data_IF_048585969327
#
_entry.id   IF_048585969327
#
_cell.length_a   1.000
_cell.length_b   1.000
_cell.length_c   1.000
_cell.angle_alpha   90.00
_cell.angle_beta   90.00
_cell.angle_gamma   90.00
#
_symmetry.space_group_name_H-M   'P 1'
#
loop_
_entity.id
_entity.type
_entity.pdbx_description
1 polymer ?
#
# COMPACT_ATOMS: atom_id res chain seq x y z
N UNK A 1 5.34 -5.39 -11.95
CA UNK A 1 6.66 -5.80 -12.13
C UNK A 1 7.49 -6.83 -11.13
N UNK A 2 7.76 -6.04 -9.67
CA UNK A 2 8.48 -6.21 -8.81
C UNK A 2 7.19 -7.02 -7.82
N UNK A 3 7.44 -7.81 -6.78
CA UNK A 3 6.76 -8.85 -5.65
C UNK A 3 7.85 -8.62 -4.95
N UNK A 4 7.08 -8.21 -3.47
CA UNK A 4 7.57 -8.56 -2.01
C UNK A 4 6.78 -9.76 -1.41
N UNK A 5 6.92 -10.57 -0.54
CA UNK A 5 6.23 -11.43 0.33
C UNK A 5 6.72 -11.88 1.86
N UNK A 6 6.16 -11.34 2.79
CA UNK A 6 6.68 -11.36 4.04
C UNK A 6 6.61 -13.11 4.25
N UNK A 7 5.85 -13.93 3.79
CA UNK A 7 6.20 -15.21 4.23
C UNK A 7 7.18 -16.03 3.09
N UNK A 8 7.66 -15.40 2.81
CA UNK A 8 9.20 -16.26 1.98
C UNK A 8 10.10 -16.45 2.68
N UNK A 9 11.10 -17.00 2.53
CA UNK A 9 12.25 -17.44 3.22
C UNK A 9 13.00 -16.58 2.92
N UNK A 10 13.27 -15.70 2.21
CA UNK A 10 14.24 -14.69 1.68
C UNK A 10 13.61 -13.33 2.07
N UNK A 11 12.42 -13.42 1.98
CA UNK A 11 11.50 -12.18 2.84
C UNK A 11 12.30 -10.50 1.67
N UNK A 12 12.22 -10.77 0.44
CA UNK A 12 13.27 -9.94 -0.49
C UNK A 12 12.49 -9.51 -1.21
N UNK A 13 12.60 -8.04 -1.79
CA UNK A 13 11.87 -7.52 -3.27
C UNK A 13 12.90 -8.29 -4.17
N UNK A 14 11.74 -8.89 -5.10
CA UNK A 14 11.90 -9.95 -6.42
C UNK A 14 11.59 -9.60 -7.72
N UNK A 15 12.34 -9.52 -8.60
CA UNK A 15 12.05 -9.33 -10.12
C UNK A 15 10.32 -10.20 -10.92
N UNK A 16 9.72 -9.74 -11.45
CA UNK A 16 8.38 -10.29 -11.77
C UNK A 16 8.47 -10.00 -13.67
N UNK A 17 9.77 -8.95 -14.35
CA UNK A 17 9.72 -9.11 -15.30
C UNK A 17 11.11 -8.76 -15.99
N UNK A 18 11.70 -9.03 -17.32
CA UNK A 18 12.83 -9.24 -17.16
C UNK A 18 13.89 -8.28 -17.61
N UNK A 19 13.05 -6.60 -17.76
CA UNK A 19 13.79 -5.62 -18.02
C UNK A 19 13.88 -4.77 -16.31
N UNK A 20 13.52 -5.42 -15.18
CA UNK A 20 13.39 -4.53 -14.08
C UNK A 20 15.23 -5.64 -13.04
N UNK A 21 15.57 -6.51 -13.91
CA UNK A 21 16.48 -7.51 -13.25
C UNK A 21 18.07 -6.71 -13.80
N UNK A 22 17.98 -5.50 -14.74
CA UNK A 22 18.99 -4.45 -14.57
C UNK A 22 19.59 -3.68 -13.53
N UNK A 23 18.00 -3.63 -12.99
CA UNK A 23 18.62 -3.00 -11.67
C UNK A 23 19.66 -3.22 -10.49
N UNK A 24 20.44 -2.17 -10.02
CA UNK A 24 21.54 -2.87 -8.97
C UNK A 24 20.61 -3.11 -7.89
N UNK A 25 22.22 -3.70 -6.91
CA UNK A 25 22.21 -4.25 -5.30
C UNK A 25 21.03 -3.37 -4.83
N UNK A 26 21.47 -1.57 -4.75
CA UNK A 26 21.24 -0.21 -4.17
C UNK A 26 19.33 -0.39 -4.36
N UNK A 27 19.26 -0.77 -5.20
CA UNK A 27 17.58 -0.63 -5.49
C UNK A 27 16.97 -1.59 -4.96
N UNK A 28 17.33 -2.88 -4.45
CA UNK A 28 16.82 -4.46 -4.01
C UNK A 28 16.88 -4.03 -2.95
N UNK A 29 17.73 -3.67 -2.16
CA UNK A 29 18.10 -3.65 -0.64
C UNK A 29 16.88 -1.87 -0.07
N UNK A 30 16.79 -1.36 -0.73
CA UNK A 30 15.91 -0.36 -0.38
C UNK A 30 14.36 -0.86 -0.32
N UNK A 31 13.79 -1.01 -1.47
CA UNK A 31 12.68 -1.18 -1.81
C UNK A 31 12.14 -2.85 -0.59
N UNK A 32 13.36 -3.89 -0.86
CA UNK A 32 12.90 -4.71 -0.15
C UNK A 32 13.43 -4.09 1.93
N UNK A 33 14.02 -2.93 2.33
CA UNK A 33 13.61 -2.22 3.39
C UNK A 33 12.57 -1.64 3.25
N UNK A 34 12.06 -0.73 3.12
CA UNK A 34 10.80 0.06 2.31
C UNK A 34 9.54 -1.62 2.79
N UNK A 35 9.36 -2.61 2.16
CA UNK A 35 8.72 -3.68 2.39
C UNK A 35 9.01 -4.62 3.44
N UNK A 36 9.64 -4.59 4.04
CA UNK A 36 10.05 -4.99 5.80
C UNK A 36 9.63 -3.90 6.89
N UNK A 37 9.80 -2.82 6.47
CA UNK A 37 8.84 -1.27 7.41
C UNK A 37 7.59 -1.54 7.51
N UNK A 38 6.82 -1.45 5.90
CA UNK A 38 5.74 -1.81 6.03
C UNK A 38 4.98 -2.86 6.44
N UNK A 39 5.66 -4.02 6.44
CA UNK A 39 5.17 -5.87 6.91
C UNK A 39 4.89 -5.17 8.24
N UNK A 40 6.08 -4.49 9.24
CA UNK A 40 5.87 -4.59 10.64
C UNK A 40 4.96 -3.32 11.07
N UNK A 41 4.38 -2.48 10.24
CA UNK A 41 3.57 -1.39 10.61
C UNK A 41 1.85 -2.00 10.15
N UNK A 42 1.88 -3.03 9.48
CA UNK A 42 0.49 -3.68 9.24
C UNK A 42 -0.09 -4.05 10.66
N UNK A 43 0.23 -5.04 11.24
CA UNK A 43 -0.35 -5.02 12.84
C UNK A 43 -0.89 -3.78 13.23
N UNK A 44 -0.29 -2.96 13.28
CA UNK A 44 -0.35 -1.65 14.31
C UNK A 44 -1.47 -0.88 13.09
N UNK A 45 -1.76 -0.99 11.84
CA UNK A 45 -2.86 -0.67 10.92
C UNK A 45 -4.26 -1.19 11.46
N UNK A 46 -4.36 -2.63 11.30
CA UNK A 46 -5.24 -3.86 11.57
C UNK A 46 -5.58 -3.59 12.99
N UNK A 47 -5.16 -3.63 13.67
CA UNK A 47 -5.66 -2.96 15.50
C UNK A 47 -6.35 -1.77 15.29
N UNK A 48 -5.80 -0.43 14.76
CA UNK A 48 -6.31 0.43 14.86
C UNK A 48 -8.12 1.06 14.20
N UNK A 49 -8.05 0.12 12.88
CA UNK A 49 -8.29 0.11 12.28
C UNK A 49 -10.18 -1.03 12.70
N UNK A 50 -9.52 -1.92 13.64
CA UNK A 50 -10.79 -2.91 14.68
C UNK A 50 -11.63 -1.84 15.15
N UNK A 51 -10.36 -1.07 16.00
CA UNK A 51 -10.77 -0.33 17.20
C UNK A 51 -11.91 0.75 16.44
N UNK A 52 -11.64 1.63 15.56
CA UNK A 52 -12.43 2.32 15.01
C UNK A 52 -14.12 1.60 14.58
N UNK A 53 -14.08 0.70 14.00
CA UNK A 53 -14.88 -0.09 13.65
C UNK A 53 -15.66 -0.81 14.83
N UNK A 54 -15.14 -1.13 15.97
CA UNK A 54 -15.59 -1.51 17.31
C UNK A 54 -15.69 -3.19 16.71
N UNK A 55 -14.64 -3.84 16.21
CA UNK A 55 -14.97 -5.46 16.20
C UNK A 55 -13.83 -5.83 16.67
N UNK A 56 -14.73 -7.32 17.11
CA UNK A 56 -14.87 -8.41 18.01
C UNK A 56 -12.83 -8.40 17.58
N UNK A 57 -11.88 -9.63 18.78
CA UNK A 57 -10.57 -9.75 18.39
C UNK A 57 -10.67 -11.11 17.67
N UNK A 58 -11.81 -11.35 17.74
CA UNK A 58 -11.58 -13.20 16.59
C UNK A 58 -12.25 -12.79 15.32
N UNK A 59 -11.68 -12.42 14.25
CA UNK A 59 -11.60 -12.39 12.90
C UNK A 59 -10.69 -12.52 12.33
N UNK A 60 -10.81 -12.30 10.69
CA UNK A 60 -9.87 -12.27 9.76
C UNK A 60 -10.02 -10.74 8.97
N UNK A 61 -8.89 -10.09 9.01
CA UNK A 61 -9.37 -8.40 8.45
C UNK A 61 -8.03 -8.32 7.31
N UNK A 62 -9.05 -7.67 6.24
CA UNK A 62 -7.37 -7.32 5.35
C UNK A 62 -7.47 -5.40 5.29
N UNK A 63 -6.17 -5.28 5.28
CA UNK A 63 -6.37 -3.84 4.95
C UNK A 63 -5.51 -3.98 3.92
N UNK A 64 -5.55 -2.69 2.43
CA UNK A 64 -5.22 -2.65 1.10
C UNK A 64 -4.47 -1.09 0.81
N UNK A 65 -3.63 -1.19 0.18
CA UNK A 65 -3.08 0.39 0.03
C UNK A 65 -3.07 0.07 -1.47
N UNK A 66 -3.48 0.81 -2.12
CA UNK A 66 -3.02 0.86 -3.85
C UNK A 66 -2.28 2.37 -3.83
N UNK A 67 -1.33 2.40 -4.35
CA UNK A 67 -0.59 3.73 -4.90
C UNK A 67 0.06 3.60 -6.55
N UNK A 68 -0.56 4.63 -7.20
CA UNK A 68 0.31 4.97 -8.41
C UNK A 68 -0.14 5.97 -9.07
N UNK A 69 0.69 6.32 -10.26
CA UNK A 69 0.54 7.70 -10.93
C UNK A 69 0.31 7.00 -12.85
N UNK A 70 -0.43 7.93 -13.39
CA UNK A 70 -0.92 7.89 -14.58
C UNK A 70 0.09 9.04 -15.41
N UNK A 71 1.21 9.02 -16.34
CA UNK A 71 1.69 10.00 -17.11
C UNK A 71 1.31 9.92 -18.32
N UNK A 72 0.97 10.96 -18.96
CA UNK A 72 0.49 11.67 -20.18
C UNK A 72 1.68 11.27 -21.46
N UNK A 73 0.99 11.92 -22.57
CA UNK A 73 1.89 11.41 -23.81
C UNK A 73 3.05 12.42 -23.84
N UNK A 74 3.04 13.62 -22.86
CA UNK A 74 4.56 14.51 -22.87
C UNK A 74 5.48 13.65 -21.44
N UNK A 75 5.04 12.72 -20.97
CA UNK A 75 5.57 12.61 -19.93
C UNK A 75 5.74 13.06 -18.78
N UNK A 76 4.39 14.22 -18.82
CA UNK A 76 4.00 14.54 -17.38
C UNK A 76 2.83 14.04 -16.64
N UNK A 77 3.23 13.88 -15.63
CA UNK A 77 2.36 13.58 -14.43
C UNK A 77 0.44 14.41 -14.97
N UNK A 78 -0.16 13.46 -15.16
CA UNK A 78 -1.52 13.26 -15.19
C UNK A 78 -2.00 13.46 -13.93
N UNK A 79 -2.18 12.10 -12.87
CA UNK A 79 -2.93 11.97 -12.26
C UNK A 79 -2.00 10.73 -11.29
N UNK A 80 -2.37 11.21 -9.75
CA UNK A 80 -1.56 10.53 -8.65
C UNK A 80 -3.07 9.77 -8.18
N UNK A 81 -2.47 8.78 -7.68
CA UNK A 81 -3.47 7.69 -6.94
C UNK A 81 -2.73 7.69 -5.32
N UNK A 82 -3.62 7.77 -4.35
CA UNK A 82 -3.24 6.76 -2.91
C UNK A 82 -4.94 6.50 -2.56
N UNK A 83 -5.00 5.51 -2.39
CA UNK A 83 -6.08 4.34 -2.22
C UNK A 83 -6.37 3.64 -0.86
N UNK A 84 -6.29 3.96 0.08
CA UNK A 84 -6.69 2.05 1.44
C UNK A 84 -7.86 1.98 1.23
N UNK A 85 -8.50 0.35 1.22
CA UNK A 85 -9.63 -0.32 1.70
C UNK A 85 -8.73 -1.42 2.76
N UNK A 86 -10.56 -1.43 3.48
CA UNK A 86 -10.45 -2.44 4.64
C UNK A 86 -11.71 -3.26 4.24
N UNK A 87 -11.42 -4.61 4.69
CA UNK A 87 -12.47 -5.30 4.59
C UNK A 87 -12.89 -5.63 2.94
N UNK A 88 -11.93 -4.99 1.83
CA UNK A 88 -12.57 -5.43 0.82
C UNK A 88 -13.69 -4.14 0.45
N UNK A 89 -13.28 -3.18 1.34
CA UNK A 89 -14.35 -1.36 1.00
C UNK A 89 -13.36 -0.61 0.98
N UNK A 90 -13.78 0.55 0.51
CA UNK A 90 -13.23 1.76 0.61
C UNK A 90 -13.14 2.66 1.82
N UNK A 91 -11.94 2.80 2.29
CA UNK A 91 -11.57 3.38 3.47
C UNK A 91 -11.23 5.11 3.19
N UNK A 92 -9.97 5.39 2.94
CA UNK A 92 -9.89 6.33 2.52
C UNK A 92 -8.68 6.43 1.32
N UNK A 93 -8.88 7.69 0.21
CA UNK A 93 -8.73 8.04 -0.73
C UNK A 93 -8.21 9.27 -0.99
N UNK A 94 -6.81 9.53 -1.69
CA UNK A 94 -6.32 11.20 -2.23
C UNK A 94 -7.11 11.39 -3.09
N UNK A 95 -7.75 12.78 -3.14
CA UNK A 95 -8.30 13.09 -4.16
C UNK A 95 -7.39 13.70 -5.50
N UNK A 96 -8.28 13.94 -6.87
CA UNK A 96 -7.19 14.39 -7.67
C UNK A 96 -6.44 15.52 -7.57
N UNK A 97 -6.74 16.72 -6.52
CA UNK A 97 -6.49 17.90 -6.40
C UNK A 97 -4.63 17.41 -5.71
N UNK A 98 -4.95 15.92 -4.82
CA UNK A 98 -3.67 15.64 -4.27
C UNK A 98 -3.58 16.41 -2.75
N UNK A 99 -4.49 16.87 -2.64
CA UNK A 99 -4.30 17.80 -0.95
C UNK A 99 -5.50 17.77 -0.48
N UNK A 100 -6.63 16.80 -0.55
CA UNK A 100 -7.51 16.80 -0.17
C UNK A 100 -7.89 15.08 0.06
N UNK A 101 -8.89 14.80 1.12
CA UNK A 101 -8.67 13.48 1.04
C UNK A 101 -10.55 12.64 0.88
N UNK A 102 -11.63 11.89 0.50
CA UNK A 102 -12.59 11.62 0.79
C UNK A 102 -12.32 10.46 1.74
N UNK A 103 -12.89 10.23 2.65
CA UNK A 103 -13.32 9.30 3.77
C UNK A 103 -14.25 8.40 3.56
N UNK A 104 -15.02 7.28 3.57
CA UNK A 104 -15.95 6.49 2.60
C UNK A 104 -16.85 6.61 3.82
N UNK A 105 -16.55 6.19 5.35
CA UNK A 105 -17.25 6.11 6.68
C UNK A 105 -17.11 6.89 7.43
N UNK A 106 -17.66 7.38 8.59
CA UNK A 106 -17.14 8.11 9.90
C UNK A 106 -15.74 7.63 11.06
N UNK A 107 -15.46 6.34 10.44
CA UNK A 107 -14.79 5.38 11.20
C UNK A 107 -12.91 6.07 10.39
N UNK A 108 -13.43 6.35 9.29
CA UNK A 108 -11.78 6.69 8.29
C UNK A 108 -11.79 8.30 8.51
N UNK A 109 -12.41 8.80 9.39
CA UNK A 109 -12.22 10.49 9.42
C UNK A 109 -11.38 10.56 11.42
N UNK A 110 -11.07 9.28 11.56
CA UNK A 110 -10.28 9.39 12.68
C UNK A 110 -8.76 9.63 12.77
#
# INVERSE_FOLDING_TARGET
FVRFDSDAASQRMEPRAPWVEQEGPEYWDRETRNMKTATQNAPVALRNLRGYYNQSEVGSHTFQRMVGCDLGPDGRLLRGYEQYAYDGRDYIALNEDLRSWTAADVAAQN
#
